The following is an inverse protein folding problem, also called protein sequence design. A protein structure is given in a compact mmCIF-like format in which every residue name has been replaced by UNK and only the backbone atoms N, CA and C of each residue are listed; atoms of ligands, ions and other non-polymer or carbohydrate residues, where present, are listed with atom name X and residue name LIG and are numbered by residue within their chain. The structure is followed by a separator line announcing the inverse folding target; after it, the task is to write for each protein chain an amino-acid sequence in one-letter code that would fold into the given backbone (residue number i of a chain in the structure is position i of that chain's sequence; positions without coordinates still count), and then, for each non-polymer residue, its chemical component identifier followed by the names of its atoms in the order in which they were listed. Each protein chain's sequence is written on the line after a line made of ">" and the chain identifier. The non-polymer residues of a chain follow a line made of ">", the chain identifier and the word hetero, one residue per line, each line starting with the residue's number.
data_IF_937047670778
#
_entry.id   IF_937047670778
#
_cell.length_a   1.000
_cell.length_b   1.000
_cell.length_c   1.000
_cell.angle_alpha   90.00
_cell.angle_beta   90.00
_cell.angle_gamma   90.00
#
_symmetry.space_group_name_H-M   'P 1'
#
loop_
_entity.id
_entity.type
_entity.pdbx_description
1 polymer ?
#
# COMPACT_ATOMS: atom_id res chain seq x y z
N UNK A 1 -6.75 19.69 15.66
CA UNK A 1 -6.52 20.96 14.60
C UNK A 1 -6.61 20.90 13.48
N UNK A 2 -6.08 20.38 12.99
CA UNK A 2 -6.24 20.20 11.05
C UNK A 2 -7.72 19.92 10.53
N UNK A 3 -8.21 18.75 10.99
CA UNK A 3 -9.70 18.62 11.17
C UNK A 3 -10.93 19.96 11.12
N UNK A 4 -10.16 20.65 12.02
CA UNK A 4 -10.83 21.82 12.62
C UNK A 4 -11.08 23.14 10.77
N UNK A 5 -9.35 23.10 10.60
CA UNK A 5 -8.91 24.04 9.68
C UNK A 5 -9.44 23.69 8.51
N UNK A 6 -9.65 22.68 8.38
CA UNK A 6 -10.29 21.54 7.05
C UNK A 6 -11.53 21.79 6.87
N UNK A 7 -12.18 22.22 7.59
CA UNK A 7 -13.76 21.70 7.96
C UNK A 7 -14.08 20.39 7.50
N UNK A 8 -13.31 19.34 8.32
CA UNK A 8 -13.44 17.93 8.17
C UNK A 8 -13.34 17.18 9.59
N UNK A 9 -14.39 15.95 9.25
CA UNK A 9 -14.51 15.50 11.01
C UNK A 9 -13.17 14.49 11.30
N UNK A 10 -13.05 14.87 12.53
CA UNK A 10 -11.77 14.09 13.12
C UNK A 10 -12.00 12.24 12.99
N UNK A 11 -10.59 12.30 12.51
CA UNK A 11 -10.72 10.46 11.83
C UNK A 11 -10.01 9.85 12.91
N UNK A 12 -9.83 10.49 14.41
CA UNK A 12 -9.09 9.38 15.46
C UNK A 12 -7.51 9.22 14.90
N UNK A 13 -6.83 10.24 14.69
CA UNK A 13 -5.56 10.13 14.26
C UNK A 13 -4.56 10.22 15.47
N UNK A 14 -5.09 10.94 16.91
CA UNK A 14 -4.03 10.95 17.86
C UNK A 14 -3.84 9.79 18.75
N UNK A 15 -3.31 8.37 18.13
CA UNK A 15 -3.02 7.98 19.02
C UNK A 15 -2.02 7.82 19.87
N UNK A 16 -1.76 6.60 20.51
CA UNK A 16 -1.04 6.17 21.22
C UNK A 16 -0.51 4.82 21.71
N UNK A 17 0.44 3.86 21.93
CA UNK A 17 0.44 2.73 21.87
C UNK A 17 -0.09 2.04 23.23
N UNK A 18 0.27 2.96 23.89
CA UNK A 18 -0.53 2.68 25.54
C UNK A 18 -0.88 3.84 26.59
N UNK A 19 -1.26 3.62 27.80
CA UNK A 19 -1.53 4.90 28.66
C UNK A 19 -0.28 5.69 28.93
N UNK A 20 0.81 5.29 29.27
CA UNK A 20 2.22 5.65 29.50
C UNK A 20 2.85 6.34 28.44
N UNK A 21 2.32 6.71 27.58
CA UNK A 21 2.87 6.54 26.24
C UNK A 21 2.00 8.04 25.37
N UNK A 22 2.80 9.15 25.19
CA UNK A 22 2.03 10.36 24.17
C UNK A 22 1.95 10.26 23.23
N UNK A 23 0.54 10.76 22.80
CA UNK A 23 -0.24 10.96 21.51
C UNK A 23 0.26 11.62 20.48
N UNK A 24 0.47 10.47 19.35
CA UNK A 24 0.98 11.30 18.06
C UNK A 24 0.11 11.05 17.11
N UNK A 25 0.47 12.00 15.93
CA UNK A 25 -0.55 11.80 14.70
C UNK A 25 -0.18 10.12 14.20
N UNK A 26 -0.80 9.06 13.56
CA UNK A 26 -0.60 8.19 13.61
C UNK A 26 -1.88 7.43 12.42
N UNK A 27 -0.93 6.48 12.00
CA UNK A 27 -2.57 5.73 10.91
C UNK A 27 -3.67 4.98 11.75
N UNK A 28 -4.76 5.62 11.16
CA UNK A 28 -5.84 4.23 11.01
C UNK A 28 -5.82 3.48 10.30
N UNK A 29 -7.20 3.09 9.83
CA UNK A 29 -7.00 1.99 8.58
C UNK A 29 -6.89 2.78 7.25
N UNK A 30 -5.71 2.96 6.86
CA UNK A 30 -5.52 3.65 5.24
C UNK A 30 -5.46 2.79 4.22
N UNK A 31 -6.26 2.76 3.09
CA UNK A 31 -6.12 1.94 2.57
C UNK A 31 -6.97 2.64 0.75
N UNK A 32 -6.89 2.20 -0.13
CA UNK A 32 -7.52 2.47 -1.76
C UNK A 32 -8.85 1.84 -1.45
N UNK A 33 -9.96 2.34 -1.68
CA UNK A 33 -11.38 2.37 -1.80
C UNK A 33 -11.27 1.29 -3.42
N UNK A 34 -12.28 0.39 -3.68
CA UNK A 34 -12.34 -0.02 -4.78
C UNK A 34 -13.17 0.52 -5.83
N UNK A 35 -12.09 0.30 -6.87
CA UNK A 35 -12.70 1.28 -8.13
C UNK A 35 -13.47 0.28 -8.88
N UNK A 36 -13.24 0.33 -10.48
CA UNK A 36 -14.34 -0.26 -10.97
C UNK A 36 -14.06 -1.86 -12.00
N UNK A 37 -12.79 -2.39 -11.88
CA UNK A 37 -12.02 -2.94 -12.91
C UNK A 37 -11.91 -4.25 -12.12
N UNK A 38 -12.33 -5.63 -12.56
CA UNK A 38 -12.29 -7.09 -12.49
C UNK A 38 -10.36 -7.44 -12.63
N UNK A 39 -10.05 -8.55 -11.39
CA UNK A 39 -8.55 -8.43 -11.59
C UNK A 39 -8.71 -9.11 -12.96
N UNK A 40 -9.32 -9.82 -13.38
CA UNK A 40 -8.72 -10.38 -14.86
C UNK A 40 -9.14 -8.95 -15.72
N UNK A 41 -9.74 -8.55 -16.05
CA UNK A 41 -9.41 -7.23 -16.64
C UNK A 41 -7.67 -6.15 -16.66
N UNK A 42 -7.68 -6.51 -14.85
CA UNK A 42 -6.66 -6.29 -14.98
C UNK A 42 -5.01 -6.82 -15.26
N UNK A 43 -5.27 -8.31 -15.31
CA UNK A 43 -3.91 -8.81 -16.05
C UNK A 43 -3.88 -8.78 -16.95
N UNK A 44 -4.85 -9.22 -17.51
CA UNK A 44 -5.37 -8.94 -18.99
C UNK A 44 -4.97 -7.18 -19.96
N UNK A 45 -4.40 -6.33 -19.37
CA UNK A 45 -3.98 -5.01 -19.35
C UNK A 45 -2.73 -5.09 -19.65
N UNK A 46 -1.94 -5.98 -19.17
CA UNK A 46 -0.49 -6.12 -18.92
C UNK A 46 0.18 -6.44 -19.72
N UNK A 47 0.63 -5.54 -20.54
CA UNK A 47 2.08 -6.22 -21.55
C UNK A 47 3.27 -7.17 -20.89
N UNK A 48 3.96 -6.66 -20.12
CA UNK A 48 4.55 -7.13 -19.25
C UNK A 48 5.04 -6.70 -18.07
N UNK A 49 4.51 -7.36 -16.67
CA UNK A 49 5.23 -6.80 -15.22
C UNK A 49 4.54 -8.23 -14.49
N UNK A 50 4.62 -7.74 -12.80
CA UNK A 50 3.90 -9.10 -12.10
C UNK A 50 2.80 -8.76 -11.31
N UNK A 51 2.13 -9.57 -10.82
CA UNK A 51 1.29 -9.33 -9.75
C UNK A 51 1.45 -9.36 -8.32
N UNK A 52 1.44 -8.82 -7.94
CA UNK A 52 2.51 -9.19 -5.82
C UNK A 52 1.63 -9.66 -5.14
N UNK A 53 2.41 -10.02 -4.49
CA UNK A 53 1.43 -11.26 -3.19
C UNK A 53 2.26 -11.00 -2.04
N UNK A 54 1.32 -10.55 -0.95
CA UNK A 54 2.19 -10.88 0.30
C UNK A 54 3.30 -9.60 0.89
N UNK A 55 2.80 -9.02 0.89
CA UNK A 55 3.73 -7.30 0.74
C UNK A 55 3.84 -7.08 2.54
N UNK A 56 4.77 -7.36 3.15
CA UNK A 56 4.94 -7.94 4.57
C UNK A 56 5.79 -6.15 4.84
N UNK A 57 6.62 -5.08 4.36
CA UNK A 57 7.20 -4.39 4.85
C UNK A 57 6.98 -2.93 3.80
N UNK A 58 7.46 -1.92 4.51
CA UNK A 58 7.25 -0.92 3.90
C UNK A 58 7.97 0.65 4.42
N UNK A 59 8.60 0.81 4.11
CA UNK A 59 9.21 2.85 4.01
C UNK A 59 9.30 3.51 3.55
N UNK A 60 8.78 4.82 4.10
CA UNK A 60 8.89 5.59 3.66
C UNK A 60 10.34 7.06 3.75
N UNK A 61 10.38 7.60 2.63
CA UNK A 61 11.06 8.87 3.32
C UNK A 61 10.56 9.85 3.07
N UNK A 62 10.28 10.87 4.25
CA UNK A 62 9.05 11.59 4.05
C UNK A 62 9.59 13.51 3.97
N UNK A 63 10.85 13.34 3.59
CA UNK A 63 11.24 14.35 2.93
C UNK A 63 11.97 14.08 1.76
N UNK A 64 12.03 13.38 0.74
CA UNK A 64 12.16 13.20 -0.39
C UNK A 64 11.20 12.66 -1.17
N UNK A 65 9.71 12.30 -0.33
CA UNK A 65 8.36 11.11 -1.12
C UNK A 65 9.14 9.91 -1.35
N UNK A 66 10.30 9.13 -0.97
CA UNK A 66 10.98 8.14 -1.39
C UNK A 66 10.27 6.86 -0.57
N UNK A 67 9.75 5.87 -1.67
CA UNK A 67 8.99 4.43 -1.12
C UNK A 67 9.91 3.55 -1.41
N UNK A 68 10.07 2.56 -0.30
CA UNK A 68 10.09 1.07 -0.60
C UNK A 68 9.27 0.06 0.08
N UNK A 69 8.70 -1.16 -0.67
CA UNK A 69 8.22 -2.11 -0.26
C UNK A 69 9.13 -3.35 -0.17
N UNK A 70 8.71 -4.12 0.23
CA UNK A 70 9.02 -5.61 0.14
C UNK A 70 7.96 -6.56 0.28
N UNK A 71 7.74 -7.62 -0.76
CA UNK A 71 6.81 -8.30 -0.86
C UNK A 71 7.51 -10.46 -0.96
N UNK A 72 6.54 -11.08 -0.48
CA UNK A 72 7.26 -12.48 -0.74
C UNK A 72 7.86 -12.75 -2.45
N UNK A 73 6.52 -12.59 -3.01
CA UNK A 73 6.92 -13.05 -4.31
C UNK A 73 5.66 -12.75 -5.21
N UNK A 74 6.37 -12.59 -6.42
CA UNK A 74 5.39 -11.78 -7.40
C UNK A 74 5.27 -13.06 -9.02
N UNK A 75 4.17 -12.70 -9.13
CA UNK A 75 4.03 -13.77 -10.55
C UNK A 75 3.92 -13.00 -11.89
N UNK A 76 5.10 -13.82 -12.44
CA UNK A 76 4.53 -12.49 -14.00
C UNK A 76 3.85 -12.90 -14.73
N UNK A 77 3.58 -11.69 -15.47
CA UNK A 77 2.27 -11.49 -16.53
C UNK A 77 2.83 -11.08 -17.69
N UNK A 78 2.85 -12.03 -18.97
CA UNK A 78 2.89 -11.34 -20.45
C UNK A 78 2.28 -11.28 -21.14
N UNK A 79 2.14 -10.28 -22.14
CA UNK A 79 0.94 -10.34 -23.01
C UNK A 79 -0.67 -10.40 -22.55
N UNK A 80 -0.52 -9.88 -21.18
CA UNK A 80 -2.48 -10.47 -20.52
C UNK A 80 -2.54 -11.64 -19.93
N UNK A 81 -0.95 -12.58 -19.67
CA UNK A 81 -1.61 -13.72 -19.34
C UNK A 81 -0.18 -14.01 -18.00
N UNK A 82 -0.59 -15.24 -17.32
CA UNK A 82 0.27 -15.92 -16.24
C UNK A 82 1.32 -16.33 -17.15
N UNK A 83 2.43 -16.69 -17.06
CA UNK A 83 3.68 -17.34 -17.60
C UNK A 83 4.23 -18.46 -16.71
N UNK A 84 3.44 -18.36 -15.73
CA UNK A 84 3.93 -19.43 -14.42
C UNK A 84 5.67 -19.32 -13.95
N UNK A 85 5.87 -17.88 -14.55
CA UNK A 85 7.29 -17.39 -13.55
C UNK A 85 6.91 -17.07 -11.98
N UNK A 86 7.90 -17.32 -11.37
CA UNK A 86 8.15 -16.16 -9.94
C UNK A 86 9.25 -15.50 -9.51
N UNK A 87 8.92 -14.92 -9.38
CA UNK A 87 10.33 -14.08 -8.56
C UNK A 87 10.27 -13.76 -6.98
N UNK A 88 10.62 -14.12 -6.50
CA UNK A 88 10.90 -14.13 -4.63
C UNK A 88 12.59 -13.57 -4.63
N UNK A 89 12.92 -13.04 -3.39
CA UNK A 89 12.04 -12.02 -2.95
C UNK A 89 11.74 -10.49 -3.56
N UNK A 90 10.74 -9.41 -3.92
CA UNK A 90 10.50 -8.74 -4.40
C UNK A 90 10.57 -7.53 -3.34
N UNK A 91 11.42 -6.44 -4.14
CA UNK A 91 11.36 -5.23 -3.59
C UNK A 91 10.89 -4.35 -4.62
N UNK A 92 10.21 -3.52 -4.33
CA UNK A 92 9.13 -2.09 -5.16
C UNK A 92 9.69 -0.55 -4.40
N UNK A 93 10.81 -0.02 -5.16
CA UNK A 93 11.07 0.98 -4.72
C UNK A 93 10.61 2.42 -6.16
N UNK A 94 10.52 3.41 -5.37
CA UNK A 94 10.21 4.47 -6.37
C UNK A 94 9.55 5.67 -5.29
N UNK A 95 8.97 6.88 -5.95
CA UNK A 95 8.48 7.98 -5.09
C UNK A 95 6.99 8.05 -5.75
N UNK A 96 6.56 8.61 -4.21
CA UNK A 96 4.60 8.35 -4.02
C UNK A 96 3.99 8.98 -5.16
N UNK A 97 4.33 10.28 -5.37
CA UNK A 97 3.72 10.89 -6.97
C UNK A 97 3.75 9.85 -8.20
N UNK A 98 4.97 9.76 -8.42
CA UNK A 98 5.19 8.81 -9.38
C UNK A 98 4.33 7.55 -9.81
N UNK A 99 4.30 6.53 -8.48
CA UNK A 99 3.35 5.79 -8.55
C UNK A 99 1.91 6.03 -7.96
N UNK A 100 1.36 7.01 -7.15
CA UNK A 100 0.03 7.49 -7.31
C UNK A 100 -0.43 8.27 -9.11
N UNK A 101 0.61 8.90 -9.28
CA UNK A 101 0.03 9.16 -11.08
C UNK A 101 0.29 8.24 -12.17
N UNK A 102 0.44 7.51 -11.68
CA UNK A 102 0.79 5.86 -12.31
C UNK A 102 -0.32 4.80 -12.44
N UNK A 103 -1.16 5.02 -11.28
CA UNK A 103 -2.37 4.19 -10.79
C UNK A 103 -2.85 4.62 -12.28
N UNK A 104 -3.26 3.62 -13.40
CA UNK A 104 -4.27 3.14 -14.36
C UNK A 104 -6.03 2.49 -14.41
N UNK A 105 -5.11 1.45 -13.34
CA UNK A 105 -6.66 0.39 -12.88
C UNK A 105 -6.72 0.39 -11.56
N UNK A 106 -7.47 0.27 -10.99
CA UNK A 106 -8.55 -0.33 -9.49
C UNK A 106 -9.40 -1.55 -9.09
N UNK A 107 -8.59 -2.27 -8.77
CA UNK A 107 -10.15 -3.04 -8.57
C UNK A 107 -11.38 -2.98 -7.76
N UNK A 108 -12.53 -3.69 -7.82
CA UNK A 108 -13.33 -3.77 -7.43
C UNK A 108 -13.63 -4.35 -6.20
N UNK A 109 -12.78 -5.54 -5.95
CA UNK A 109 -12.69 -5.97 -4.50
C UNK A 109 -11.48 -5.25 -3.67
N UNK A 110 -12.16 -5.15 -2.37
CA UNK A 110 -11.24 -4.74 -1.72
C UNK A 110 -11.27 -5.70 -0.17
N UNK A 111 -10.06 -5.97 0.18
CA UNK A 111 -9.68 -6.91 1.05
C UNK A 111 -8.68 -6.27 2.06
N UNK A 112 -9.67 -6.26 3.38
CA UNK A 112 -8.49 -5.24 4.26
C UNK A 112 -8.72 -6.75 5.73
N UNK A 113 -7.25 -6.60 6.28
CA UNK A 113 -7.08 -7.73 7.65
C UNK A 113 -6.57 -6.72 8.65
N UNK A 114 -6.67 -7.57 9.82
CA UNK A 114 -6.53 -7.03 10.88
C UNK A 114 -5.05 -6.82 10.83
N UNK A 115 -4.05 -7.44 10.65
CA UNK A 115 -2.83 -7.78 10.89
C UNK A 115 -1.00 -6.82 11.33
N UNK A 116 -1.88 -5.24 10.32
CA UNK A 116 -1.11 -4.26 10.65
C UNK A 116 -0.48 -3.52 11.65
N UNK A 117 0.73 -3.27 11.67
CA UNK A 117 0.59 -2.00 12.95
C UNK A 117 1.32 -0.79 11.95
N UNK A 118 1.10 0.54 12.50
CA UNK A 118 2.15 1.45 12.19
C UNK A 118 3.04 1.81 13.21
N UNK A 119 4.03 2.03 12.61
CA UNK A 119 5.63 2.31 13.45
C UNK A 119 5.72 3.57 13.31
N UNK A 120 5.78 4.44 15.07
CA UNK A 120 6.53 5.87 14.99
C UNK A 120 8.03 5.45 15.24
N UNK A 121 8.94 5.88 14.83
CA UNK A 121 10.60 5.48 15.25
C UNK A 121 10.36 4.29 15.49
N UNK A 122 11.12 3.70 16.23
CA UNK A 122 11.70 2.15 16.59
C UNK A 122 11.09 1.95 17.72
N UNK A 123 10.32 2.23 18.02
CA UNK A 123 9.69 2.27 19.82
C UNK A 123 8.22 2.03 20.01
N UNK A 124 7.51 2.42 19.36
CA UNK A 124 5.89 2.84 19.55
C UNK A 124 5.11 1.78 17.88
N UNK A 125 4.14 1.46 18.52
CA UNK A 125 3.70 0.42 17.03
C UNK A 125 2.49 0.79 18.04
N UNK A 126 1.24 1.06 17.39
CA UNK A 126 -0.60 1.13 17.11
C UNK A 126 -1.05 0.12 16.10
N UNK A 127 -1.74 -0.45 16.28
CA UNK A 127 -2.17 -1.47 15.56
C UNK A 127 -3.77 -1.00 14.59
N UNK A 128 -3.34 -1.47 13.58
CA UNK A 128 -4.02 -1.20 12.23
C UNK A 128 -4.37 -2.21 11.06
N UNK A 129 -5.85 -2.04 10.46
CA UNK A 129 -5.65 -3.44 9.58
C UNK A 129 -4.87 -2.66 8.23
N UNK A 130 -4.38 -3.61 7.57
CA UNK A 130 -3.97 -3.34 6.24
C UNK A 130 -4.66 -3.90 5.18
N UNK A 131 -4.21 -3.49 4.09
CA UNK A 131 -5.00 -3.92 2.40
C UNK A 131 -5.47 -3.01 1.78
N UNK A 132 -6.55 -3.29 1.16
CA UNK A 132 -7.29 -2.44 0.02
C UNK A 132 -7.86 -3.10 -1.23
N UNK A 133 -7.79 -1.86 -1.95
CA UNK A 133 -8.08 -3.17 -3.64
C UNK A 133 -6.26 -3.13 -4.05
N UNK A 134 -6.17 -4.04 -5.38
CA UNK A 134 -5.42 -4.03 -5.84
C UNK A 134 -5.59 -2.84 -6.98
N UNK A 135 -3.85 -2.63 -7.33
CA UNK A 135 -3.45 -1.07 -7.66
C UNK A 135 -2.39 -1.94 -9.41
N UNK A 136 -2.71 -1.27 -10.12
CA UNK A 136 -2.23 -1.33 -11.48
C UNK A 136 -1.59 -0.04 -11.62
N UNK A 137 0.00 -0.40 -10.99
CA UNK A 137 0.67 0.79 -11.34
C UNK A 137 2.08 0.71 -11.57
N UNK A 138 3.05 1.45 -11.84
CA UNK A 138 4.47 1.81 -12.13
C UNK A 138 5.13 1.80 -11.11
N UNK A 139 6.37 1.35 -10.92
CA UNK A 139 7.05 0.93 -9.39
C UNK A 139 8.49 -0.05 -10.18
N UNK A 140 9.47 0.65 -9.95
CA UNK A 140 10.87 0.15 -10.07
C UNK A 140 10.47 -1.41 -9.20
N UNK A 141 11.12 -2.44 -10.00
CA UNK A 141 11.62 -4.18 -9.35
C UNK A 141 12.63 -4.37 -9.13
N UNK A 142 13.60 -4.45 -8.21
CA UNK A 142 14.39 -5.52 -8.12
C UNK A 142 14.23 -6.17 -6.78
#
# INVERSE_FOLDING_TARGET
>A
LSAAELGTIPTGNGRRQSYKRKAYTRMTNTFFEGGTNTLEEMVASVDYGYMIFDTNNGMEDPKNWGIQCTALYGKEIKDGKFTGNIISPVVMSGYVIDLLTSISMISKDVVVTGSGSCGKGYKEWVRVSDGGACLKAKVKIG
#
